data_IF_269794316890
#
_entry.id   IF_269794316890
#
_cell.length_a   1.000
_cell.length_b   1.000
_cell.length_c   1.000
_cell.angle_alpha   90.00
_cell.angle_beta   90.00
_cell.angle_gamma   90.00
#
_symmetry.space_group_name_H-M   'P 1'
#
loop_
_entity.id
_entity.type
_entity.pdbx_description
1 polymer ?
#
# COMPACT_ATOMS: atom_id res chain seq x y z
N UNK A 1 -2.09 6.02 7.28
CA UNK A 1 -2.31 7.10 6.24
C UNK A 1 -2.05 8.84 6.37
N UNK A 2 -1.24 9.24 5.98
CA UNK A 2 -0.59 10.50 6.20
C UNK A 2 -0.92 11.53 4.63
N UNK A 3 -1.15 12.83 4.77
CA UNK A 3 -1.66 13.74 3.84
C UNK A 3 -0.60 14.69 4.47
N UNK A 4 0.78 15.35 3.44
CA UNK A 4 1.10 16.56 3.48
C UNK A 4 0.99 17.52 2.40
N UNK A 5 0.88 18.54 2.54
CA UNK A 5 0.62 19.49 1.51
C UNK A 5 2.42 20.55 0.97
N UNK A 6 2.06 20.33 -0.09
CA UNK A 6 2.89 21.05 -0.90
C UNK A 6 2.70 21.95 -1.68
N UNK A 7 2.54 23.18 -1.14
CA UNK A 7 2.00 24.33 -2.21
C UNK A 7 0.99 24.09 -2.43
N UNK A 8 0.19 24.11 -3.37
CA UNK A 8 -1.31 23.58 -4.11
C UNK A 8 -1.83 22.46 -3.89
N UNK A 9 -0.69 21.67 -3.90
CA UNK A 9 -0.72 19.71 -3.80
C UNK A 9 -0.32 18.85 -2.54
N UNK A 10 -0.69 17.94 -2.89
CA UNK A 10 -0.66 17.07 -1.91
C UNK A 10 0.05 15.96 -1.84
N UNK A 11 1.01 15.16 -1.10
CA UNK A 11 1.96 14.08 -0.79
C UNK A 11 0.83 13.38 -0.10
N UNK A 12 0.66 11.98 -0.92
CA UNK A 12 0.08 11.08 0.10
C UNK A 12 1.02 9.71 1.06
N UNK A 13 1.48 9.37 2.00
CA UNK A 13 1.75 8.82 2.43
C UNK A 13 1.41 7.28 2.82
N UNK A 14 1.78 5.82 2.98
CA UNK A 14 0.33 4.36 2.71
C UNK A 14 1.48 3.37 3.07
N UNK A 15 1.68 3.28 4.50
CA UNK A 15 1.73 1.77 5.13
C UNK A 15 1.11 1.29 4.78
N UNK A 16 1.94 -0.07 4.08
CA UNK A 16 1.11 -1.11 3.83
C UNK A 16 1.82 -2.70 4.39
N UNK A 17 1.21 -3.08 5.48
CA UNK A 17 1.59 -4.28 5.83
C UNK A 17 1.28 -5.55 5.15
N UNK A 18 2.18 -6.21 5.20
CA UNK A 18 2.09 -7.45 4.29
C UNK A 18 2.37 -8.81 4.59
N UNK A 19 2.35 -9.94 4.18
CA UNK A 19 2.85 -10.97 4.75
C UNK A 19 4.07 -10.95 4.06
N UNK A 20 4.86 -11.29 5.20
CA UNK A 20 6.89 -11.68 4.84
C UNK A 20 6.91 -12.54 3.44
N UNK A 21 6.15 -13.66 3.32
CA UNK A 21 5.91 -14.67 1.74
C UNK A 21 5.73 -14.31 0.73
N UNK A 22 4.83 -12.86 0.67
CA UNK A 22 4.73 -12.25 -0.72
C UNK A 22 5.82 -12.10 -1.34
N UNK A 23 5.82 -12.40 -2.52
CA UNK A 23 6.78 -12.35 -3.61
C UNK A 23 6.59 -10.67 -3.69
N UNK A 24 8.04 -9.94 -4.15
CA UNK A 24 8.41 -9.14 -4.58
C UNK A 24 7.12 -8.23 -5.90
N UNK A 25 7.11 -9.38 -6.69
CA UNK A 25 6.20 -8.62 -7.96
C UNK A 25 4.84 -8.63 -8.18
N UNK A 26 4.31 -9.23 -6.90
CA UNK A 26 2.90 -9.20 -6.08
C UNK A 26 2.83 -7.93 -5.15
N UNK A 27 3.79 -7.91 -4.43
CA UNK A 27 3.70 -6.06 -3.76
C UNK A 27 4.16 -4.77 -4.66
N UNK A 28 4.82 -4.93 -5.42
CA UNK A 28 4.63 -4.36 -6.95
C UNK A 28 3.55 -3.91 -7.26
N UNK A 29 2.52 -5.04 -7.57
CA UNK A 29 1.39 -4.72 -7.95
C UNK A 29 0.63 -4.31 -7.32
N UNK A 30 0.07 -4.67 -5.50
CA UNK A 30 0.02 -4.20 -4.90
C UNK A 30 0.07 -2.17 -4.84
N UNK A 31 1.31 -2.19 -5.04
CA UNK A 31 1.60 -0.33 -4.88
C UNK A 31 1.43 0.14 -6.58
N UNK A 32 1.26 -0.37 -7.48
CA UNK A 32 0.76 0.28 -8.38
C UNK A 32 -0.97 0.20 -8.27
N UNK A 33 -1.83 -0.51 -8.00
CA UNK A 33 -3.24 -0.95 -7.48
C UNK A 33 -3.32 0.77 -6.37
N UNK A 34 -2.73 0.96 -5.28
CA UNK A 34 -2.79 1.68 -4.24
C UNK A 34 -2.83 2.69 -4.97
N UNK A 35 -1.23 3.32 -5.37
CA UNK A 35 -0.98 4.61 -6.14
C UNK A 35 -2.02 5.04 -7.56
N UNK A 36 -2.50 4.07 -8.44
CA UNK A 36 -4.03 4.26 -9.26
C UNK A 36 -5.09 4.51 -8.39
N UNK A 37 -5.28 4.05 -7.47
CA UNK A 37 -6.97 4.21 -6.92
C UNK A 37 -6.82 6.09 -6.01
N UNK A 38 -5.76 6.15 -5.20
CA UNK A 38 -5.58 7.22 -4.89
C UNK A 38 -5.28 8.39 -5.42
N UNK A 39 -4.68 8.49 -6.78
CA UNK A 39 -4.40 9.05 -7.53
C UNK A 39 -6.05 9.65 -8.19
N UNK A 40 -6.98 8.77 -8.30
CA UNK A 40 -8.65 8.49 -8.95
C UNK A 40 -8.94 9.82 -8.01
N UNK A 41 -8.92 9.41 -6.50
CA UNK A 41 -9.93 10.33 -5.60
C UNK A 41 -9.32 11.83 -5.68
N UNK A 42 -8.41 12.28 -6.42
CA UNK A 42 -8.58 14.18 -6.27
C UNK A 42 -6.97 14.05 -6.95
N UNK A 43 -6.88 14.91 -8.57
CA UNK A 43 -6.45 15.42 -8.66
C UNK A 43 -5.51 16.39 -8.49
N UNK A 44 -5.49 16.76 -6.82
CA UNK A 44 -4.63 17.68 -5.92
C UNK A 44 -3.62 16.45 -5.35
N UNK A 45 -3.20 15.41 -5.58
CA UNK A 45 -2.64 14.41 -5.31
C UNK A 45 -1.29 14.55 -6.52
N UNK A 46 -0.43 14.93 -6.17
CA UNK A 46 1.02 15.40 -6.62
C UNK A 46 1.55 13.81 -6.82
N UNK A 47 2.03 13.38 -5.64
CA UNK A 47 2.31 11.85 -5.46
C UNK A 47 1.91 11.15 -4.50
N UNK A 48 2.25 9.74 -4.51
CA UNK A 48 1.67 8.60 -3.53
C UNK A 48 3.15 8.04 -2.87
N UNK A 49 3.74 7.82 -1.69
CA UNK A 49 4.30 7.04 -1.49
C UNK A 49 4.24 6.32 -0.85
N UNK A 50 4.73 4.84 -1.18
CA UNK A 50 4.35 3.78 -0.59
C UNK A 50 4.99 2.87 -0.03
N UNK A 51 5.24 2.24 1.16
CA UNK A 51 5.74 2.06 1.87
C UNK A 51 5.50 0.56 2.08
N UNK A 52 6.07 -0.37 2.37
CA UNK A 52 5.76 -1.77 2.68
C UNK A 52 7.02 -2.55 3.32
N UNK A 53 5.86 -2.85 4.77
CA UNK A 53 6.35 -3.36 5.90
C UNK A 53 6.07 -4.96 5.81
N UNK A 54 7.07 -6.02 5.98
CA UNK A 54 6.72 -7.17 6.13
C UNK A 54 5.91 -7.22 7.70
N UNK A 55 4.86 -8.07 7.39
CA UNK A 55 4.18 -8.65 9.25
C UNK A 55 4.04 -10.07 9.50
N UNK A 56 4.87 -10.47 9.77
CA UNK A 56 5.37 -11.53 10.64
C UNK A 56 3.65 -12.15 11.46
N UNK A 57 2.33 -11.04 11.42
CA UNK A 57 1.43 -11.81 11.90
C UNK A 57 0.62 -12.20 10.93
N UNK A 58 1.06 -11.74 9.76
CA UNK A 58 -0.10 -11.39 8.44
C UNK A 58 0.26 -13.30 8.02
N UNK A 59 1.49 -13.91 8.33
CA UNK A 59 2.19 -14.61 7.57
C UNK A 59 1.21 -16.46 7.60
N UNK A 60 -0.04 -16.44 8.33
CA UNK A 60 -1.15 -17.52 8.35
C UNK A 60 -2.96 -17.16 8.46
N UNK A 61 -3.66 -16.57 7.81
CA UNK A 61 -4.53 -16.11 7.68
C UNK A 61 -5.16 -16.98 6.79
N UNK A 62 -4.28 -17.43 5.75
CA UNK A 62 -4.65 -18.36 4.74
C UNK A 62 -5.03 -19.90 4.67
N UNK A 63 -4.29 -20.40 6.04
CA UNK A 63 -4.54 -21.94 6.46
C UNK A 63 -5.35 -22.13 7.07
N UNK A 64 -6.85 -22.02 6.86
CA UNK A 64 -7.57 -22.43 7.58
C UNK A 64 -7.75 -23.95 6.95
N UNK A 65 -6.74 -25.05 8.32
CA UNK A 65 -6.96 -26.32 7.99
C UNK A 65 -8.43 -26.67 8.17
N UNK A 66 -8.80 -27.10 6.76
CA UNK A 66 -10.07 -27.67 6.87
C UNK A 66 -10.15 -29.07 7.82
N UNK A 67 -11.52 -29.08 8.69
CA UNK A 67 -11.31 -30.41 9.42
C UNK A 67 -11.61 -31.53 8.68
#
# INVERSE_FOLDING_TARGET
MEARKIGSFYIVSVDVFLDPETPIYKAHAIKRKIVRLARKESELIYHVDVRMFPDPLLRKSGRRKNP
#
